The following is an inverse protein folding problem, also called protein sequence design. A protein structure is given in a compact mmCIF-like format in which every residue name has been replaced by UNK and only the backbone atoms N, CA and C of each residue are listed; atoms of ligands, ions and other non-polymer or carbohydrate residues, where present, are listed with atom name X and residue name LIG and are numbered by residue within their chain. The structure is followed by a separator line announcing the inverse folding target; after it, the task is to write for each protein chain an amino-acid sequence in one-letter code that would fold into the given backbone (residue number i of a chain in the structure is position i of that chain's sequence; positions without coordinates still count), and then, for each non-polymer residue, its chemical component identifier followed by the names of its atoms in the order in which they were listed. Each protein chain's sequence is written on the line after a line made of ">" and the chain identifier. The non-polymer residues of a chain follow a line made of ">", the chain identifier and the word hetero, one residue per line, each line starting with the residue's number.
data_IF_221079685897
#
_entry.id   IF_221079685897
#
_cell.length_a   1.000
_cell.length_b   1.000
_cell.length_c   1.000
_cell.angle_alpha   90.00
_cell.angle_beta   90.00
_cell.angle_gamma   90.00
#
_symmetry.space_group_name_H-M   'P 1'
#
loop_
_entity.id
_entity.type
_entity.pdbx_description
1 polymer ?
#
# COMPACT_ATOMS: atom_id res chain seq x y z
N UNK A 1 -6.02 -79.21 -11.10
CA UNK A 1 -6.22 -78.29 -11.14
C UNK A 1 -6.28 -76.76 -10.47
N UNK A 2 -5.63 -76.28 -10.35
CA UNK A 2 -5.53 -74.83 -9.16
C UNK A 2 -5.89 -73.93 -9.81
N UNK A 3 -6.69 -73.50 -9.18
CA UNK A 3 -7.39 -71.40 -9.70
C UNK A 3 -7.04 -70.61 -9.23
N UNK A 4 -5.66 -69.41 -9.78
CA UNK A 4 -5.38 -68.20 -9.50
C UNK A 4 -6.18 -67.19 -8.72
N UNK A 5 -5.79 -67.07 -7.43
CA UNK A 5 -5.70 -65.89 -6.50
C UNK A 5 -5.54 -64.46 -7.00
N UNK A 6 -6.23 -63.68 -7.82
CA UNK A 6 -6.66 -62.58 -7.88
C UNK A 6 -5.90 -61.88 -6.58
N UNK A 7 -4.70 -61.35 -6.53
CA UNK A 7 -4.49 -60.39 -5.66
C UNK A 7 -4.89 -58.81 -5.88
N UNK A 8 -5.96 -58.40 -5.28
CA UNK A 8 -6.42 -56.77 -5.58
C UNK A 8 -5.72 -55.83 -4.72
N UNK A 9 -4.80 -55.08 -5.30
CA UNK A 9 -3.93 -53.71 -5.00
C UNK A 9 -4.94 -52.57 -5.11
N UNK A 10 -5.19 -52.52 -3.42
CA UNK A 10 -5.83 -51.20 -3.68
C UNK A 10 -4.89 -50.23 -3.50
N UNK A 11 -4.97 -49.33 -4.22
CA UNK A 11 -3.91 -47.66 -4.70
C UNK A 11 -4.80 -46.91 -3.93
N UNK A 12 -4.32 -46.46 -2.29
CA UNK A 12 -4.75 -45.47 -1.49
C UNK A 12 -4.68 -43.91 -2.75
N UNK A 13 -5.17 -43.30 -3.40
CA UNK A 13 -5.02 -42.43 -3.68
C UNK A 13 -5.36 -41.12 -2.51
N UNK A 14 -3.91 -40.66 -1.80
CA UNK A 14 -4.47 -39.82 -1.01
C UNK A 14 -4.23 -37.96 -1.76
N UNK A 15 -5.98 -37.81 -1.91
CA UNK A 15 -5.98 -36.70 -2.20
C UNK A 15 -5.35 -35.37 -1.12
N UNK A 16 -4.26 -35.27 -0.92
CA UNK A 16 -3.92 -33.95 -0.63
C UNK A 16 -4.44 -32.73 -1.10
N UNK A 17 -5.61 -32.53 -0.15
CA UNK A 17 -6.42 -31.24 -0.13
C UNK A 17 -5.68 -29.96 -0.22
N UNK A 18 -5.55 -29.05 -0.96
CA UNK A 18 -5.00 -27.97 -1.28
C UNK A 18 -5.96 -26.50 -0.03
N UNK A 19 -6.70 -26.76 0.80
CA UNK A 19 -7.56 -26.48 1.50
C UNK A 19 -6.81 -25.41 2.34
N UNK A 20 -5.81 -25.85 2.85
CA UNK A 20 -4.93 -24.93 4.25
C UNK A 20 -4.35 -23.16 3.43
N UNK A 21 -4.09 -23.48 2.11
CA UNK A 21 -3.99 -22.09 1.29
C UNK A 21 -4.59 -21.03 0.87
N UNK A 22 -5.72 -21.90 0.24
CA UNK A 22 -7.43 -20.99 -0.12
C UNK A 22 -8.01 -20.37 0.87
N UNK A 23 -7.88 -21.00 2.36
CA UNK A 23 -8.35 -20.41 3.56
C UNK A 23 -7.81 -19.28 4.50
N UNK A 24 -6.38 -19.26 4.28
CA UNK A 24 -5.77 -18.42 4.88
C UNK A 24 -5.51 -17.35 3.59
N UNK A 25 -5.38 -17.22 2.37
CA UNK A 25 -5.64 -16.68 1.45
C UNK A 25 -7.05 -15.68 1.49
N UNK A 26 -7.93 -16.51 1.78
CA UNK A 26 -9.61 -15.66 1.88
C UNK A 26 -9.37 -14.93 3.63
N UNK A 27 -9.00 -15.29 4.18
CA UNK A 27 -8.50 -14.59 5.37
C UNK A 27 -7.41 -13.07 5.47
N UNK A 28 -7.24 -12.76 4.52
CA UNK A 28 -6.51 -11.44 4.14
C UNK A 28 -7.25 -10.82 3.23
N UNK A 29 -8.46 -11.37 2.53
CA UNK A 29 -9.09 -10.19 1.83
C UNK A 29 -10.31 -9.74 2.59
N UNK A 30 -10.31 -9.11 3.35
CA UNK A 30 -11.04 -8.67 4.44
C UNK A 30 -12.34 -7.86 3.77
N UNK A 31 -11.93 -7.00 2.51
CA UNK A 31 -12.61 -6.12 2.09
C UNK A 31 -13.45 -6.82 0.53
N UNK A 32 -13.11 -8.51 0.77
CA UNK A 32 -13.82 -9.70 -0.21
C UNK A 32 -15.85 -8.78 -0.28
N UNK A 33 -16.65 -8.55 0.74
CA UNK A 33 -17.67 -8.37 0.62
C UNK A 33 -18.26 -6.80 0.40
N UNK A 34 -17.22 -5.87 0.52
CA UNK A 34 -17.86 -4.73 0.93
C UNK A 34 -17.91 -4.36 -0.70
N UNK A 35 -18.90 -4.20 -0.78
CA UNK A 35 -19.68 -3.68 -1.93
C UNK A 35 -20.12 -1.82 -2.29
N UNK A 36 -19.70 -1.24 -1.21
CA UNK A 36 -19.34 0.19 -1.66
C UNK A 36 -18.43 0.64 -2.32
N UNK A 37 -17.08 -0.57 -2.31
CA UNK A 37 -15.76 -0.25 -2.59
C UNK A 37 -15.52 -1.02 -4.51
N UNK A 38 -14.71 -0.53 -4.97
CA UNK A 38 -14.84 -0.57 -6.49
C UNK A 38 -14.06 -2.36 -6.37
N UNK A 39 -14.37 -3.00 -6.97
CA UNK A 39 -12.93 -4.61 -7.11
C UNK A 39 -11.77 -4.39 -7.32
N UNK A 40 -11.03 -3.08 -7.36
CA UNK A 40 -9.31 -2.69 -7.54
C UNK A 40 -9.40 -2.17 -5.98
N UNK A 41 -9.98 -1.56 -5.96
CA UNK A 41 -10.32 -1.09 -4.44
C UNK A 41 -9.71 -1.96 -3.62
N UNK A 42 -10.69 -2.96 -3.39
CA UNK A 42 -10.87 -4.40 -2.68
C UNK A 42 -9.91 -4.67 -2.25
N UNK A 43 -9.23 -5.04 -3.75
CA UNK A 43 -7.56 -5.17 -3.57
C UNK A 43 -6.47 -4.49 -3.23
N UNK A 44 -6.50 -3.52 -3.62
CA UNK A 44 -5.78 -2.67 -2.97
C UNK A 44 -5.29 -2.80 -1.45
N UNK A 45 -6.70 -3.36 -0.59
CA UNK A 45 -6.65 -3.92 0.21
C UNK A 45 -5.80 -5.43 0.73
N UNK A 46 -6.36 -5.75 0.09
CA UNK A 46 -5.97 -7.31 0.09
C UNK A 46 -3.96 -7.65 -0.32
N UNK A 47 -4.24 -6.63 -0.71
CA UNK A 47 -2.30 -6.57 -1.69
C UNK A 47 -1.65 -5.91 -0.07
N UNK A 48 -2.30 -4.70 0.65
CA UNK A 48 -1.64 -4.32 1.68
C UNK A 48 -1.74 -5.49 2.93
N UNK A 49 -2.79 -6.14 2.85
CA UNK A 49 -2.77 -6.99 3.95
C UNK A 49 -1.97 -8.26 3.90
N UNK A 50 -1.72 -8.61 2.37
CA UNK A 50 -0.41 -9.60 1.82
C UNK A 50 0.66 -8.66 2.49
N UNK A 51 1.06 -8.24 2.07
CA UNK A 51 2.58 -7.78 2.75
C UNK A 51 2.88 -7.42 4.13
N UNK A 52 1.25 -7.03 5.20
CA UNK A 52 1.39 -7.16 5.99
C UNK A 52 1.87 -8.41 6.84
N UNK A 53 0.80 -9.39 6.39
CA UNK A 53 0.54 -10.88 6.85
C UNK A 53 2.10 -11.20 6.79
N UNK A 54 2.72 -11.17 5.83
CA UNK A 54 3.96 -11.84 4.90
C UNK A 54 4.92 -10.93 4.35
N UNK A 55 5.35 -9.99 5.36
CA UNK A 55 6.52 -9.26 4.84
C UNK A 55 7.56 -9.84 4.17
N UNK A 56 7.97 -11.10 4.35
CA UNK A 56 9.33 -11.83 3.54
C UNK A 56 8.99 -12.36 2.45
N UNK A 57 7.57 -12.76 2.19
CA UNK A 57 7.28 -12.83 0.84
C UNK A 57 7.65 -12.07 -0.38
N UNK A 58 6.95 -10.94 0.18
CA UNK A 58 7.17 -9.40 -1.01
C UNK A 58 8.41 -9.12 -1.34
N UNK A 59 9.35 -10.14 -0.77
CA UNK A 59 10.94 -10.43 -1.11
C UNK A 59 11.36 -10.51 -2.30
N UNK A 60 10.17 -11.38 -2.71
CA UNK A 60 10.12 -11.84 -4.59
C UNK A 60 10.18 -10.86 -5.38
N UNK A 61 9.36 -9.83 -5.24
CA UNK A 61 8.91 -8.71 -6.06
C UNK A 61 9.79 -7.85 -5.48
N UNK A 62 10.76 -7.24 -4.77
CA UNK A 62 11.72 -6.35 -4.71
C UNK A 62 13.15 -6.65 -5.11
N UNK A 63 13.70 -8.01 -4.60
CA UNK A 63 14.94 -8.16 -5.06
C UNK A 63 15.61 -8.42 -6.22
N UNK A 64 14.32 -8.37 -7.41
CA UNK A 64 14.61 -8.41 -8.56
C UNK A 64 14.85 -6.77 -9.40
N UNK A 65 14.17 -6.20 -8.74
CA UNK A 65 14.04 -4.94 -8.43
C UNK A 65 15.20 -3.90 -8.00
N UNK A 66 15.65 -4.37 -6.82
CA UNK A 66 17.13 -3.82 -6.78
C UNK A 66 18.65 -4.51 -7.32
N UNK A 67 18.38 -5.73 -8.10
CA UNK A 67 19.31 -5.79 -8.46
C UNK A 67 19.95 -5.52 -10.60
N UNK A 68 18.01 -4.94 -10.69
CA UNK A 68 18.54 -3.98 -11.93
C UNK A 68 18.38 -2.56 -11.47
N UNK A 69 18.12 -1.78 -10.62
CA UNK A 69 18.61 -1.14 -10.06
C UNK A 69 19.95 -0.87 -9.74
N UNK A 70 20.68 -1.70 -8.88
CA UNK A 70 22.19 -1.43 -9.01
C UNK A 70 22.99 -1.50 -10.32
N UNK A 71 22.42 -2.50 -11.39
CA UNK A 71 22.79 -2.65 -12.06
C UNK A 71 22.74 -1.16 -13.29
N UNK A 72 21.40 -0.57 -13.16
CA UNK A 72 21.60 0.44 -13.96
C UNK A 72 22.84 1.51 -13.51
N UNK A 73 22.32 1.62 -11.64
CA UNK A 73 23.31 2.62 -10.98
C UNK A 73 24.98 2.17 -11.46
N UNK A 74 25.68 0.96 -12.14
CA UNK A 74 26.94 0.76 -11.97
C UNK A 74 27.02 1.48 -13.74
N UNK A 75 26.15 0.93 -14.06
CA UNK A 75 26.22 1.00 -16.09
C UNK A 75 26.05 2.76 -15.87
N UNK A 76 25.23 3.22 -16.09
CA UNK A 76 24.96 4.31 -15.92
C UNK A 76 24.81 5.90 -14.92
N UNK A 77 25.75 5.40 -14.23
CA UNK A 77 25.78 6.33 -13.01
C UNK A 77 24.92 6.34 -12.67
N UNK A 78 24.71 7.81 -11.76
CA UNK A 78 24.26 8.38 -10.55
C UNK A 78 22.47 8.72 -11.10
N UNK A 79 22.23 8.79 -12.44
CA UNK A 79 20.87 8.74 -12.80
C UNK A 79 20.99 10.52 -12.80
N UNK A 80 19.71 10.89 -13.31
CA UNK A 80 19.23 12.22 -13.43
C UNK A 80 18.98 12.95 -11.98
N UNK A 81 19.38 14.29 -11.94
CA UNK A 81 19.29 14.49 -10.46
C UNK A 81 17.89 15.47 -10.42
N UNK A 82 17.42 15.24 -9.28
CA UNK A 82 15.83 15.07 -9.47
C UNK A 82 15.74 16.11 -7.67
N UNK A 83 14.44 15.97 -7.56
CA UNK A 83 13.78 16.73 -6.41
C UNK A 83 12.92 16.28 -6.28
N UNK A 84 12.59 16.16 -4.33
CA UNK A 84 11.22 15.79 -3.89
C UNK A 84 10.74 16.82 -3.23
N UNK A 85 9.41 17.30 -3.00
CA UNK A 85 8.72 18.33 -1.87
C UNK A 85 8.18 17.35 -0.69
N UNK A 86 8.23 17.68 0.25
CA UNK A 86 7.83 17.26 1.55
C UNK A 86 7.09 18.03 2.18
N UNK A 87 5.85 17.83 2.01
CA UNK A 87 4.98 18.95 2.63
C UNK A 87 4.53 18.39 4.47
N UNK A 88 5.15 19.07 5.37
CA UNK A 88 5.35 18.94 6.62
C UNK A 88 3.98 20.23 7.24
N UNK A 89 3.16 19.49 8.08
CA UNK A 89 2.13 20.24 8.95
C UNK A 89 2.65 20.33 10.53
N UNK A 90 2.64 21.82 10.76
CA UNK A 90 2.95 21.80 11.90
C UNK A 90 1.93 22.68 12.76
N UNK A 91 1.52 22.75 14.01
CA UNK A 91 0.91 23.34 14.94
C UNK A 91 0.95 24.12 15.64
N UNK A 92 1.63 25.41 15.59
CA UNK A 92 1.98 26.65 16.51
C UNK A 92 1.02 27.70 16.44
N UNK A 93 1.05 27.45 18.13
CA UNK A 93 -0.18 28.54 18.59
C UNK A 93 -1.65 28.29 18.11
N UNK A 94 -2.26 26.77 17.79
CA UNK A 94 -3.67 27.27 17.37
C UNK A 94 -4.15 27.18 16.12
N UNK A 95 -2.74 27.67 15.17
CA UNK A 95 -2.52 27.55 13.77
C UNK A 95 -2.10 26.58 13.26
N UNK A 96 -2.42 26.08 12.48
CA UNK A 96 -1.61 25.09 11.38
C UNK A 96 -0.87 26.00 10.45
N UNK A 97 0.41 25.61 10.17
CA UNK A 97 1.45 25.89 9.22
C UNK A 97 2.31 24.56 8.48
N UNK A 98 1.61 25.16 7.05
CA UNK A 98 2.68 23.93 6.13
C UNK A 98 4.01 24.42 5.70
N UNK A 99 4.59 23.58 5.86
CA UNK A 99 6.46 23.79 5.82
C UNK A 99 6.38 22.58 4.57
N UNK A 100 7.62 23.61 3.50
CA UNK A 100 7.50 22.74 2.61
C UNK A 100 9.19 22.47 2.41
N UNK A 101 9.58 21.59 2.33
CA UNK A 101 11.28 21.06 2.41
C UNK A 101 11.29 20.51 0.86
N UNK A 102 12.17 21.03 0.60
CA UNK A 102 12.76 20.51 -1.05
C UNK A 102 14.50 19.57 -0.57
N UNK A 103 14.60 18.44 -1.27
CA UNK A 103 15.07 17.21 -0.94
C UNK A 103 15.59 16.81 -2.44
N UNK A 104 17.08 17.09 -2.92
CA UNK A 104 17.84 16.90 -3.91
C UNK A 104 18.79 15.42 -3.57
N UNK A 105 18.27 14.61 -4.92
CA UNK A 105 18.62 13.35 -4.91
C UNK A 105 18.97 13.37 -6.62
N UNK A 106 19.50 11.59 -6.77
CA UNK A 106 19.64 11.61 -8.11
C UNK A 106 19.20 10.12 -8.72
N UNK A 107 18.30 9.80 -9.63
CA UNK A 107 17.08 8.50 -9.80
C UNK A 107 18.18 7.35 -9.25
N UNK A 108 19.24 7.33 -9.81
CA UNK A 108 19.73 5.76 -9.83
C UNK A 108 20.26 5.19 -8.29
N UNK A 109 21.00 6.51 -7.39
CA UNK A 109 21.42 6.29 -6.09
C UNK A 109 20.27 6.11 -5.15
N UNK A 110 19.24 6.48 -5.47
CA UNK A 110 18.13 7.08 -4.39
C UNK A 110 17.31 6.04 -4.52
N UNK A 111 17.05 5.15 -5.51
CA UNK A 111 16.18 4.16 -6.14
C UNK A 111 16.94 2.82 -5.30
N UNK A 112 18.47 2.70 -5.58
CA UNK A 112 19.36 1.76 -5.07
C UNK A 112 19.26 1.59 -3.50
N UNK A 113 18.90 2.60 -2.29
CA UNK A 113 19.21 2.94 -1.26
C UNK A 113 17.91 2.99 -1.07
N UNK A 114 16.16 3.05 -1.62
CA UNK A 114 14.94 3.05 -1.19
C UNK A 114 14.99 1.54 -0.88
N UNK A 115 15.27 0.84 -2.27
CA UNK A 115 15.22 -0.48 -2.17
C UNK A 115 16.08 -1.29 -1.47
N UNK A 116 17.69 -1.00 -0.64
CA UNK A 116 18.02 -1.46 0.12
C UNK A 116 17.73 -1.52 1.54
N UNK A 117 16.90 -0.20 1.42
CA UNK A 117 16.56 -0.17 3.13
C UNK A 117 15.18 -0.84 3.36
N UNK A 118 14.42 -1.18 1.85
CA UNK A 118 13.11 -1.85 2.17
C UNK A 118 13.47 -3.30 2.25
N UNK A 119 14.48 -4.07 1.32
CA UNK A 119 14.90 -5.44 1.64
C UNK A 119 15.19 -5.67 2.96
N UNK A 120 16.08 -4.60 3.38
CA UNK A 120 16.60 -4.80 5.08
C UNK A 120 15.51 -4.76 6.05
N UNK A 121 14.41 -4.01 5.73
CA UNK A 121 13.04 -3.98 6.81
C UNK A 121 12.02 -4.88 6.55
N UNK A 122 11.95 -5.68 5.46
CA UNK A 122 10.97 -6.74 4.80
C UNK A 122 11.88 -7.93 5.25
N UNK A 123 13.01 -8.34 5.48
CA UNK A 123 13.41 -9.49 5.82
C UNK A 123 13.39 -9.61 7.25
N UNK A 124 13.31 -8.39 8.04
CA UNK A 124 13.50 -8.16 9.94
C UNK A 124 11.62 -8.45 10.16
N UNK A 125 11.37 -7.34 9.75
CA UNK A 125 9.97 -6.94 10.12
C UNK A 125 8.77 -8.63 10.19
N UNK A 126 8.36 -8.30 12.15
CA UNK A 126 7.45 -9.31 12.18
C UNK A 126 6.16 -9.03 11.45
N UNK A 127 5.39 -10.35 11.19
CA UNK A 127 3.91 -10.08 10.49
C UNK A 127 3.06 -9.33 11.79
N UNK A 128 2.38 -8.09 10.56
CA UNK A 128 1.20 -7.48 11.31
C UNK A 128 0.41 -7.91 11.21
N UNK A 129 -0.76 -7.48 11.96
CA UNK A 129 -2.36 -7.71 11.81
C UNK A 129 -2.73 -6.93 10.34
N UNK A 130 -3.75 -7.62 10.01
CA UNK A 130 -4.68 -7.71 8.93
C UNK A 130 -5.46 -6.06 9.33
N UNK A 131 -5.47 -5.13 8.46
CA UNK A 131 -6.27 -4.53 8.44
C UNK A 131 -7.86 -4.66 7.82
N UNK A 132 -8.60 -3.81 8.72
CA UNK A 132 -10.48 -4.26 8.43
C UNK A 132 -10.99 -3.15 7.72
N UNK A 133 -11.21 -3.40 6.64
CA UNK A 133 -12.19 -2.03 5.99
C UNK A 133 -13.25 -1.38 7.05
N UNK A 134 -13.08 0.14 6.56
CA UNK A 134 -14.28 0.64 7.40
C UNK A 134 -15.03 1.71 6.42
N UNK A 135 -16.35 1.69 6.44
CA UNK A 135 -16.92 2.22 5.57
C UNK A 135 -16.65 4.28 5.65
N UNK A 136 -16.99 4.37 7.06
CA UNK A 136 -16.47 5.67 7.31
C UNK A 136 -15.36 6.24 6.75
N UNK A 137 -14.00 5.57 6.69
CA UNK A 137 -12.40 5.59 6.73
C UNK A 137 -12.71 5.63 5.08
N UNK A 138 -13.71 4.74 4.31
CA UNK A 138 -13.76 4.95 2.46
C UNK A 138 -14.33 6.54 2.39
N UNK A 139 -15.84 6.78 3.30
CA UNK A 139 -15.98 7.87 3.12
C UNK A 139 -15.14 9.14 2.91
N UNK A 140 -14.34 9.28 4.16
CA UNK A 140 -13.12 10.13 4.25
C UNK A 140 -12.38 10.38 3.02
N UNK A 141 -11.89 9.08 2.54
CA UNK A 141 -11.16 8.91 1.52
C UNK A 141 -11.67 9.57 0.13
N UNK A 142 -13.09 9.26 -0.41
CA UNK A 142 -14.01 9.46 -1.10
C UNK A 142 -14.22 11.06 -0.74
N UNK A 143 -14.28 11.74 -0.33
CA UNK A 143 -14.57 13.20 0.44
C UNK A 143 -13.56 14.18 0.01
N UNK A 144 -11.91 13.42 -0.13
CA UNK A 144 -10.82 13.86 -0.28
C UNK A 144 -10.93 13.73 -1.73
N UNK A 145 -10.78 12.41 -2.29
CA UNK A 145 -11.26 12.44 -3.73
C UNK A 145 -11.56 13.11 -4.96
N UNK A 146 -13.19 13.84 -4.18
CA UNK A 146 -14.00 14.35 -4.93
C UNK A 146 -13.26 15.76 -5.50
N UNK A 147 -12.80 16.26 -3.78
CA UNK A 147 -11.94 17.74 -3.93
C UNK A 147 -10.89 17.89 -4.38
N UNK A 148 -10.22 16.56 -4.86
CA UNK A 148 -8.98 16.57 -5.92
C UNK A 148 -9.49 16.64 -7.37
N UNK A 149 -10.40 15.60 -7.41
CA UNK A 149 -11.39 15.94 -8.91
C UNK A 149 -11.47 17.55 -9.64
N UNK A 150 -12.45 17.85 -8.07
CA UNK A 150 -12.90 19.34 -8.26
C UNK A 150 -11.88 20.40 -8.33
N UNK A 151 -10.32 19.65 -8.33
CA UNK A 151 -9.25 21.02 -8.20
C UNK A 151 -7.87 20.19 -8.59
N UNK A 152 -8.03 19.96 -9.55
CA UNK A 152 -6.74 19.60 -10.33
C UNK A 152 -6.25 18.69 -10.09
N UNK A 153 -6.33 17.50 -8.68
CA UNK A 153 -5.43 17.36 -8.49
C UNK A 153 -4.20 17.48 -7.88
N UNK A 154 -3.70 18.24 -6.87
CA UNK A 154 -2.49 18.61 -6.31
C UNK A 154 -1.82 17.53 -5.54
N UNK A 155 -2.31 16.64 -5.18
CA UNK A 155 -1.71 15.62 -4.82
C UNK A 155 -1.16 16.17 -3.25
N UNK A 156 -2.47 16.76 -2.92
CA UNK A 156 -1.96 17.75 -1.19
C UNK A 156 -2.96 17.19 -0.24
N UNK A 157 -2.54 16.85 1.26
CA UNK A 157 -2.79 15.83 1.62
C UNK A 157 -3.72 17.08 2.73
N UNK A 158 -4.06 18.53 2.72
CA UNK A 158 -4.73 19.59 3.05
C UNK A 158 -6.14 19.37 1.93
N UNK A 159 -7.22 19.29 2.36
CA UNK A 159 -8.38 19.92 1.84
C UNK A 159 -8.67 20.77 1.22
N UNK A 160 -9.09 21.42 0.18
CA UNK A 160 -9.13 22.40 0.12
C UNK A 160 -10.32 23.50 1.41
N UNK A 161 -10.96 22.38 2.16
CA UNK A 161 -11.82 23.26 3.25
C UNK A 161 -11.03 23.32 4.21
N UNK A 162 -9.69 22.89 4.60
CA UNK A 162 -8.57 22.88 5.28
C UNK A 162 -8.60 21.62 6.35
N UNK A 163 -9.63 20.92 5.82
CA UNK A 163 -9.23 19.68 6.66
C UNK A 163 -7.81 18.92 6.37
N UNK A 164 -7.34 18.18 7.52
CA UNK A 164 -6.55 17.08 7.23
C UNK A 164 -7.02 15.69 7.27
N UNK A 165 -6.36 14.78 7.05
CA UNK A 165 -6.05 13.09 6.89
C UNK A 165 -7.43 13.26 8.12
N UNK A 166 -6.97 12.83 9.50
CA UNK A 166 -7.36 12.95 10.29
C UNK A 166 -8.65 13.68 10.72
N UNK A 167 -8.64 14.55 10.36
CA UNK A 167 -10.36 14.94 10.50
C UNK A 167 -11.35 14.95 9.69
N UNK A 168 -11.00 14.55 8.57
CA UNK A 168 -11.76 13.53 8.09
C UNK A 168 -11.81 12.30 8.37
N UNK A 169 -11.03 11.65 8.76
CA UNK A 169 -11.12 9.96 9.24
C UNK A 169 -11.83 10.03 10.36
N UNK A 170 -11.51 10.62 11.12
CA UNK A 170 -12.72 10.92 12.87
C UNK A 170 -13.59 11.43 12.70
N UNK A 171 -14.09 12.42 11.81
CA UNK A 171 -15.58 12.83 11.44
C UNK A 171 -16.36 11.88 10.68
N UNK A 172 -15.81 10.96 9.62
CA UNK A 172 -16.40 10.12 8.83
C UNK A 172 -16.74 8.39 9.84
N UNK A 173 -15.30 8.75 10.46
CA UNK A 173 -15.83 7.50 11.40
C UNK A 173 -15.46 7.78 12.83
N UNK A 174 -16.35 8.26 13.64
CA UNK A 174 -15.79 8.60 14.79
C UNK A 174 -15.45 7.17 15.74
N UNK A 175 -15.25 5.92 15.67
CA UNK A 175 -14.68 5.04 16.10
C UNK A 175 -13.22 4.91 16.22
N UNK A 176 -12.33 6.12 15.40
CA UNK A 176 -11.29 6.06 15.10
C UNK A 176 -10.53 7.29 16.21
N UNK A 177 -9.65 6.64 16.73
CA UNK A 177 -8.71 7.80 17.34
C UNK A 177 -7.96 8.32 16.91
N UNK A 178 -7.20 8.23 15.89
CA UNK A 178 -6.52 8.89 14.49
C UNK A 178 -6.51 8.33 13.62
N UNK A 179 -5.78 8.84 12.56
CA UNK A 179 -5.26 7.82 10.86
C UNK A 179 -4.51 8.87 10.20
N UNK A 180 -3.95 8.26 9.33
CA UNK A 180 -3.39 8.92 8.34
C UNK A 180 -3.55 8.48 6.60
N UNK A 181 -2.72 9.27 5.88
CA UNK A 181 -3.43 9.00 4.15
C UNK A 181 -1.81 8.98 3.74
N UNK A 182 -1.74 7.96 2.68
CA UNK A 182 -1.25 8.06 1.34
C UNK A 182 -1.91 8.31 0.15
N UNK A 183 -0.96 8.77 -0.79
CA UNK A 183 -1.82 9.54 -1.67
C UNK A 183 -0.64 9.18 -3.09
N UNK A 184 -0.87 8.47 -4.11
CA UNK A 184 -0.10 7.96 -5.10
C UNK A 184 -0.70 8.59 -6.09
N UNK A 185 0.01 8.98 -7.64
CA UNK A 185 -0.91 9.09 -8.55
C UNK A 185 0.25 8.16 -9.51
N UNK A 186 0.08 7.78 -11.22
CA UNK A 186 0.35 7.05 -12.06
C UNK A 186 0.01 7.15 -13.51
N UNK A 187 0.59 7.77 -14.42
CA UNK A 187 0.55 7.54 -15.68
C UNK A 187 0.16 6.56 -16.21
N UNK A 188 -0.56 5.28 -15.64
CA UNK A 188 -1.13 4.58 -16.26
C UNK A 188 -1.97 3.63 -15.47
N UNK A 189 -2.70 2.92 -15.94
CA UNK A 189 -3.71 1.96 -15.16
C UNK A 189 -2.54 0.58 -14.51
N UNK A 190 -2.11 0.92 -12.95
CA UNK A 190 -0.99 0.08 -12.40
C UNK A 190 -2.18 -1.01 -11.67
N UNK A 191 -1.71 -2.19 -11.31
CA UNK A 191 -2.64 -3.30 -10.38
C UNK A 191 -2.57 -2.71 -8.95
N UNK A 192 -3.57 -3.11 -8.30
CA UNK A 192 -2.79 -2.57 -6.77
C UNK A 192 -2.12 -3.41 -6.16
N UNK A 193 -0.93 -4.25 -6.82
CA UNK A 193 0.30 -4.60 -5.83
C UNK A 193 1.14 -3.61 -6.98
N UNK A 194 1.26 -3.23 -7.64
CA UNK A 194 1.99 -2.21 -8.32
C UNK A 194 2.11 -1.08 -7.55
N UNK A 195 1.24 -0.46 -7.31
CA UNK A 195 0.53 0.66 -6.75
C UNK A 195 1.36 0.40 -5.15
N UNK A 196 1.21 -0.79 -4.17
CA UNK A 196 1.52 -1.28 -2.88
C UNK A 196 3.23 -1.12 -2.96
N UNK A 197 3.94 -1.62 -4.17
CA UNK A 197 5.14 -2.11 -4.29
C UNK A 197 5.85 -0.28 -4.14
N UNK A 198 5.12 -0.06 -5.37
CA UNK A 198 5.70 1.36 -5.82
C UNK A 198 5.99 2.41 -4.43
N UNK A 199 4.85 2.56 -2.97
CA UNK A 199 4.64 2.92 -2.11
C UNK A 199 5.78 2.43 -0.55
N UNK A 200 5.92 1.25 -1.22
CA UNK A 200 6.14 0.30 -0.40
C UNK A 200 7.98 0.75 -0.49
N UNK A 201 8.64 1.12 -1.70
CA UNK A 201 9.97 1.84 -2.57
C UNK A 201 9.93 2.73 -1.94
N UNK A 202 9.17 3.56 -1.99
CA UNK A 202 8.83 4.91 -1.65
C UNK A 202 10.28 5.70 -2.35
N UNK A 203 10.78 5.48 -3.14
CA UNK A 203 12.32 6.44 -4.10
C UNK A 203 12.18 7.77 -3.97
N UNK A 204 12.68 8.56 -3.42
CA UNK A 204 12.82 9.74 -3.43
C UNK A 204 11.84 10.83 -2.77
N UNK A 205 11.29 10.43 -2.10
CA UNK A 205 10.46 10.59 -0.48
C UNK A 205 11.36 10.64 0.77
N UNK A 206 11.35 11.77 0.96
CA UNK A 206 11.80 11.50 2.56
C UNK A 206 11.80 10.95 3.71
N UNK A 207 12.08 10.25 4.06
CA UNK A 207 11.77 9.63 5.37
C UNK A 207 10.95 8.10 5.26
N UNK A 208 10.58 8.22 3.62
CA UNK A 208 9.53 6.40 3.03
C UNK A 208 8.12 6.82 4.05
N UNK A 209 7.49 7.77 4.33
CA UNK A 209 6.08 8.56 4.70
C UNK A 209 5.22 6.91 4.35
N UNK A 210 4.99 7.02 2.93
CA UNK A 210 4.08 6.37 2.70
C UNK A 210 4.26 4.58 2.90
N UNK A 211 5.44 4.33 3.31
CA UNK A 211 6.26 2.81 3.42
C UNK A 211 5.35 2.92 4.74
N UNK A 212 6.03 3.44 5.65
CA UNK A 212 6.01 3.99 7.10
C UNK A 212 4.92 3.63 7.20
N UNK A 213 3.39 4.13 6.83
CA UNK A 213 2.22 3.89 6.81
C UNK A 213 1.38 2.58 6.33
N UNK A 214 2.23 2.23 5.38
CA UNK A 214 1.77 0.70 4.59
C UNK A 214 2.11 -0.02 5.95
N UNK A 215 3.62 0.04 6.63
CA UNK A 215 3.95 -1.25 7.23
C UNK A 215 3.48 -0.78 9.07
N UNK A 216 3.01 0.31 9.82
CA UNK A 216 2.93 0.51 11.09
C UNK A 216 1.90 -0.56 11.88
N UNK A 217 2.15 -0.79 13.03
CA UNK A 217 1.93 -1.46 13.68
C UNK A 217 0.56 -1.26 14.37
N UNK A 218 0.22 0.12 14.14
CA UNK A 218 -1.00 0.89 15.28
C UNK A 218 -2.11 0.86 14.26
N UNK A 219 -2.50 0.43 13.20
CA UNK A 219 -3.30 0.64 12.38
C UNK A 219 -4.29 -0.57 12.45
N UNK A 220 -5.56 -0.34 12.24
CA UNK A 220 -6.86 -1.57 12.82
C UNK A 220 -7.32 -1.54 11.60
N UNK A 221 -7.62 -0.49 10.44
CA UNK A 221 -8.57 -0.26 9.98
C UNK A 221 -8.15 0.57 8.62
N UNK A 222 -8.72 0.24 7.39
CA UNK A 222 -8.36 1.05 6.23
C UNK A 222 -9.38 1.21 4.90
N UNK A 223 -9.17 2.49 4.14
CA UNK A 223 -10.21 2.05 2.92
C UNK A 223 -9.68 3.23 1.77
N UNK A 224 -9.07 2.67 0.19
CA UNK A 224 -8.98 2.99 -0.56
C UNK A 224 -10.15 3.87 -1.58
N UNK A 225 -9.67 4.56 -2.17
CA UNK A 225 -10.43 4.65 -3.46
C UNK A 225 -9.61 5.44 -4.33
N UNK A 226 -10.11 5.06 -5.82
CA UNK A 226 -9.32 4.83 -6.65
C UNK A 226 -9.72 5.92 -7.79
N UNK A 227 -9.06 6.43 -8.35
CA UNK A 227 -9.56 7.11 -9.69
C UNK A 227 -8.86 7.71 -10.78
N UNK A 228 -9.48 7.57 -12.14
CA UNK A 228 -9.16 8.45 -13.05
C UNK A 228 -8.75 9.58 -13.60
N UNK A 229 -8.23 10.54 -13.23
CA UNK A 229 -8.10 12.00 -14.15
C UNK A 229 -7.39 11.87 -15.16
N UNK A 230 -8.29 13.04 -16.56
CA UNK A 230 -7.71 13.17 -17.36
C UNK A 230 -7.47 11.89 -18.24
N UNK A 231 -8.50 10.78 -18.17
CA UNK A 231 -8.37 9.77 -19.22
C UNK A 231 -6.78 9.21 -18.82
N UNK A 232 -5.58 9.50 -18.53
CA UNK A 232 -4.36 9.02 -18.86
C UNK A 232 -3.93 9.03 -17.00
N UNK A 233 -4.14 9.81 -15.84
CA UNK A 233 -3.56 9.68 -14.60
C UNK A 233 -4.03 8.55 -13.85
N UNK A 234 -4.10 7.84 -13.34
CA UNK A 234 -4.88 7.08 -12.15
C UNK A 234 -4.55 7.53 -10.83
N UNK A 235 -5.15 7.96 -9.50
CA UNK A 235 -5.05 8.28 -8.54
C UNK A 235 -5.39 7.26 -7.22
N UNK A 236 -4.80 7.14 -6.29
CA UNK A 236 -5.39 6.81 -5.28
C UNK A 236 -4.96 7.44 -3.77
N UNK A 237 -6.41 7.82 -2.92
CA UNK A 237 -6.07 7.58 -2.01
C UNK A 237 -6.18 6.50 -0.77
N UNK A 238 -5.48 6.14 0.10
CA UNK A 238 -5.06 4.72 0.90
C UNK A 238 -5.24 5.46 2.09
N UNK A 239 -6.23 5.41 3.11
CA UNK A 239 -6.58 5.74 4.17
C UNK A 239 -6.40 4.86 5.52
N UNK A 240 -6.26 5.13 6.53
CA UNK A 240 -5.31 4.22 7.46
C UNK A 240 -5.86 4.92 9.16
N UNK A 241 -6.60 4.42 9.58
CA UNK A 241 -7.55 4.67 11.11
C UNK A 241 -6.79 3.41 12.04
N UNK A 242 -6.88 4.40 13.13
CA UNK A 242 -5.99 3.28 14.63
C UNK A 242 -7.59 3.57 15.30
N UNK A 243 -8.41 2.37 15.38
CA UNK A 243 -9.60 2.20 16.61
C UNK A 243 -9.49 2.96 18.19
N UNK A 244 -10.35 3.25 18.47
CA UNK A 244 -10.25 3.71 20.20
C UNK A 244 -10.18 2.43 20.99
#
# INVERSE_FOLDING_TARGET
>A
MKSPIKELSFFFLILITPTLNAQAIDSLNTAKICMYMTPQEREMIYEINRVRSDPKSYLQYIQPMLTEAKKALSKDGKGTKNYSLTFTTDTKNGKTVEKIDTTWHYTNEEEVKALTSLVKQLSTLKKLSVLQPDSGIYNAAKKHADDQDAHEWKLMHTGTDGSLPWDRITKYSPSMSFGNENIAGNSATPTARDIVIQLLIDSGIPGYGHRDNLLDPQWTHTACVGRIYNDWMYYWIQNFGRKK
#
